data_IF_221988062797
#
_entry.id   IF_221988062797
#
_cell.length_a   1.000
_cell.length_b   1.000
_cell.length_c   1.000
_cell.angle_alpha   90.00
_cell.angle_beta   90.00
_cell.angle_gamma   90.00
#
_symmetry.space_group_name_H-M   'P 1'
#
loop_
_entity.id
_entity.type
_entity.pdbx_description
1 polymer ?
#
# COMPACT_ATOMS: atom_id res chain seq x y z
N UNK A 1 -9.53 14.38 4.90
CA UNK A 1 -9.32 12.77 5.61
C UNK A 1 -9.76 12.05 4.62
N UNK A 2 -11.01 11.94 4.17
CA UNK A 2 -11.23 10.55 3.21
C UNK A 2 -10.52 10.68 2.50
N UNK A 3 -9.91 11.44 1.83
CA UNK A 3 -8.82 11.00 0.53
C UNK A 3 -7.39 9.86 1.02
N UNK A 4 -7.22 10.43 2.42
CA UNK A 4 -6.07 9.19 2.83
C UNK A 4 -6.78 8.09 2.98
N UNK A 5 -7.51 7.72 4.02
CA UNK A 5 -8.76 6.45 4.11
C UNK A 5 -8.53 5.57 2.66
N UNK A 6 -9.54 6.53 1.86
CA UNK A 6 -9.31 6.37 0.65
C UNK A 6 -8.22 5.41 0.02
N UNK A 7 -7.15 5.81 -0.17
CA UNK A 7 -5.43 5.50 -0.32
C UNK A 7 -5.41 4.23 0.35
N UNK A 8 -5.29 4.47 1.69
CA UNK A 8 -4.93 3.49 2.46
C UNK A 8 -6.03 2.76 2.38
N UNK A 9 -6.88 2.28 2.02
CA UNK A 9 -8.04 1.37 1.21
C UNK A 9 -7.33 0.76 0.13
N UNK A 10 -7.06 1.15 -0.58
CA UNK A 10 -6.71 1.12 -1.73
C UNK A 10 -5.61 -0.17 -1.95
N UNK A 11 -4.87 0.92 -1.46
CA UNK A 11 -3.44 -0.15 -0.93
C UNK A 11 -3.34 -1.14 -0.43
N UNK A 12 -4.14 -1.46 0.87
CA UNK A 12 -4.39 -2.72 1.42
C UNK A 12 -5.02 -3.68 0.51
N UNK A 13 -5.83 -3.46 -0.48
CA UNK A 13 -6.17 -4.33 -1.32
C UNK A 13 -5.33 -4.44 -2.26
N UNK A 14 -4.50 -3.92 -2.99
CA UNK A 14 -3.13 -4.32 -3.46
C UNK A 14 -1.95 -5.38 -2.74
N UNK A 15 -2.11 -5.13 -1.89
CA UNK A 15 -1.28 -6.39 -0.26
C UNK A 15 -2.13 -7.63 -0.70
N UNK A 16 -3.45 -7.70 -0.46
CA UNK A 16 -3.85 -8.44 -0.36
C UNK A 16 -3.40 -9.20 -1.62
N UNK A 17 -4.13 -8.20 -3.11
CA UNK A 17 -4.15 -9.43 -3.62
C UNK A 17 -3.00 -9.98 -4.43
N UNK A 18 -1.84 -9.14 -4.22
CA UNK A 18 -0.33 -9.64 -4.25
C UNK A 18 0.09 -10.74 -3.28
N UNK A 19 -1.02 -10.30 -2.19
CA UNK A 19 -0.25 -11.82 -0.82
C UNK A 19 -0.78 -13.25 -1.51
N UNK A 20 -2.09 -13.11 -2.28
CA UNK A 20 -2.86 -14.39 -2.71
C UNK A 20 -2.05 -14.93 -3.84
N UNK A 21 -0.88 -14.05 -4.62
CA UNK A 21 -0.40 -14.23 -5.81
C UNK A 21 0.56 -14.79 -5.22
N UNK A 22 1.23 -14.41 -4.36
CA UNK A 22 2.52 -14.90 -3.64
C UNK A 22 2.31 -16.02 -3.20
N UNK A 23 1.28 -16.41 -2.65
CA UNK A 23 1.14 -17.82 -1.75
C UNK A 23 0.71 -18.64 -3.21
N UNK A 24 -0.16 -18.48 -3.69
CA UNK A 24 -0.07 -19.24 -5.03
C UNK A 24 0.79 -19.99 -5.81
N UNK A 25 1.78 -19.14 -6.17
CA UNK A 25 3.02 -19.03 -6.81
C UNK A 25 3.93 -20.11 -5.78
N UNK A 26 3.89 -20.01 -4.02
CA UNK A 26 5.00 -20.73 -3.26
C UNK A 26 4.28 -21.97 -3.62
N UNK A 27 2.72 -22.42 -3.59
CA UNK A 27 2.18 -23.96 -3.18
C UNK A 27 2.53 -24.26 -4.99
N UNK A 28 3.07 -23.92 -5.78
CA UNK A 28 3.38 -23.79 -7.12
C UNK A 28 4.43 -24.34 -6.89
N UNK A 29 5.56 -23.73 -6.61
CA UNK A 29 7.04 -24.19 -6.57
C UNK A 29 7.48 -25.22 -5.83
N UNK A 30 6.41 -25.33 -4.68
CA UNK A 30 6.41 -26.66 -3.92
C UNK A 30 5.85 -28.58 -4.75
N UNK A 31 5.38 -27.82 -5.57
CA UNK A 31 5.54 -28.91 -6.92
C UNK A 31 6.56 -29.21 -8.14
N UNK A 32 6.91 -28.32 -7.84
CA UNK A 32 7.77 -27.73 -9.03
C UNK A 32 9.46 -27.09 -8.46
N UNK A 33 10.19 -27.71 -7.86
CA UNK A 33 11.31 -27.56 -7.22
C UNK A 33 12.19 -26.74 -8.16
N UNK A 34 12.50 -27.34 -9.07
CA UNK A 34 13.42 -27.08 -10.32
C UNK A 34 13.55 -26.02 -11.17
N UNK A 35 11.85 -25.34 -10.91
CA UNK A 35 11.32 -24.45 -11.86
C UNK A 35 12.22 -23.22 -11.59
N UNK A 36 13.23 -22.73 -12.57
CA UNK A 36 13.85 -21.54 -12.39
C UNK A 36 12.88 -20.22 -12.87
N UNK A 37 12.00 -20.91 -13.67
CA UNK A 37 11.07 -19.27 -14.12
C UNK A 37 10.03 -19.15 -13.02
N UNK A 38 9.57 -20.11 -12.40
CA UNK A 38 8.58 -20.22 -11.36
C UNK A 38 9.21 -19.48 -9.94
N UNK A 39 10.84 -19.50 -10.03
CA UNK A 39 11.51 -19.03 -8.85
C UNK A 39 11.78 -17.31 -9.44
N UNK A 40 12.27 -17.35 -10.36
CA UNK A 40 11.72 -16.05 -10.82
C UNK A 40 10.92 -15.00 -10.92
N UNK A 41 9.47 -15.59 -11.31
CA UNK A 41 8.22 -14.77 -11.17
C UNK A 41 7.92 -14.92 -9.48
N UNK A 42 8.41 -16.21 -8.57
CA UNK A 42 7.81 -15.57 -7.11
C UNK A 42 9.02 -14.27 -6.50
N UNK A 43 10.36 -14.31 -7.00
CA UNK A 43 11.07 -13.84 -6.41
C UNK A 43 10.54 -11.95 -7.12
N UNK A 44 9.75 -11.80 -7.93
CA UNK A 44 9.44 -10.50 -8.43
C UNK A 44 8.42 -10.47 -7.73
N UNK A 45 7.02 -10.84 -7.90
CA UNK A 45 6.01 -10.66 -6.50
C UNK A 45 6.03 -10.56 -5.10
N UNK A 46 7.12 -11.12 -4.85
CA UNK A 46 7.63 -10.90 -3.56
C UNK A 46 8.32 -9.38 -3.27
N UNK A 47 9.39 -9.41 -3.97
CA UNK A 47 9.27 -7.69 -4.27
C UNK A 47 8.57 -6.90 -4.40
N UNK A 48 7.13 -7.30 -5.74
CA UNK A 48 6.12 -6.05 -5.34
C UNK A 48 5.57 -6.19 -4.34
N UNK A 49 5.27 -7.29 -3.42
CA UNK A 49 4.62 -7.25 -2.40
C UNK A 49 5.10 -6.40 -1.44
N UNK A 50 6.33 -6.35 -0.75
CA UNK A 50 7.54 -5.78 0.11
C UNK A 50 7.19 -4.06 -0.27
N UNK A 51 7.55 -3.80 -1.83
CA UNK A 51 7.09 -2.41 -2.29
C UNK A 51 5.74 -1.91 -1.74
N UNK A 52 4.46 -2.74 -2.25
CA UNK A 52 3.25 -1.54 -2.14
C UNK A 52 3.09 -1.75 0.47
N UNK A 53 3.61 -2.86 0.81
CA UNK A 53 3.86 -2.56 2.00
C UNK A 53 4.82 -1.53 2.84
N UNK A 54 5.31 -1.21 1.63
CA UNK A 54 6.22 0.23 2.18
C UNK A 54 5.62 1.54 1.85
N UNK A 55 4.53 1.55 0.54
CA UNK A 55 3.55 2.68 0.39
C UNK A 55 2.64 2.12 1.59
N UNK A 56 2.14 1.43 2.33
CA UNK A 56 1.47 1.79 3.19
C UNK A 56 1.59 2.57 4.34
N UNK A 57 2.99 1.96 4.49
CA UNK A 57 3.81 3.26 5.73
C UNK A 57 4.23 4.51 5.26
N UNK A 58 4.56 4.75 3.91
CA UNK A 58 4.65 6.17 3.38
C UNK A 58 2.70 7.17 3.83
N UNK A 59 2.17 6.32 3.19
CA UNK A 59 0.73 6.53 3.19
C UNK A 59 0.58 7.63 4.78
N UNK A 60 1.19 6.28 6.07
CA UNK A 60 0.52 6.84 7.22
C UNK A 60 1.46 8.34 7.73
N UNK A 61 2.62 8.31 7.17
CA UNK A 61 3.28 8.93 7.28
C UNK A 61 2.92 10.57 6.65
N UNK A 62 2.57 10.27 5.62
CA UNK A 62 1.97 11.34 4.63
C UNK A 62 0.99 11.51 5.37
N UNK A 63 0.33 11.27 5.69
CA UNK A 63 -1.31 11.12 6.56
C UNK A 63 -0.82 12.42 7.67
N UNK A 64 -0.27 11.85 8.59
CA UNK A 64 -0.14 12.51 10.05
C UNK A 64 0.50 13.81 9.91
N UNK A 65 1.40 13.87 8.61
CA UNK A 65 2.86 15.47 8.78
C UNK A 65 1.69 16.06 7.58
N UNK A 66 0.57 15.88 7.00
CA UNK A 66 0.06 16.90 6.26
C UNK A 66 -1.09 17.47 6.67
N UNK A 67 -1.84 16.34 8.29
CA UNK A 67 -2.67 16.95 9.02
C UNK A 67 -1.81 18.30 9.81
N UNK A 68 -0.43 17.74 11.06
CA UNK A 68 0.20 18.43 11.52
C UNK A 68 0.58 19.52 10.37
N UNK A 69 0.92 19.96 9.76
CA UNK A 69 1.35 21.24 9.11
C UNK A 69 0.01 21.61 8.67
N UNK A 70 -1.06 21.23 8.39
CA UNK A 70 -2.39 21.99 8.15
C UNK A 70 -2.35 22.80 9.60
N UNK A 71 -2.56 22.07 10.27
CA UNK A 71 -3.11 22.42 11.88
C UNK A 71 -2.03 23.97 12.33
N UNK A 72 -0.81 23.57 11.96
CA UNK A 72 0.09 24.56 12.46
C UNK A 72 0.27 25.70 11.97
N UNK A 73 0.12 25.85 10.37
CA UNK A 73 0.51 26.79 9.12
C UNK A 73 -0.85 27.30 8.69
N UNK A 74 -1.54 26.59 8.31
CA UNK A 74 -2.91 26.60 6.96
C UNK A 74 -4.03 26.82 7.83
N UNK A 75 -4.25 26.22 9.18
CA UNK A 75 -5.85 26.26 9.88
C UNK A 75 -6.15 27.75 9.93
N UNK A 76 -5.82 28.53 10.52
CA UNK A 76 -5.76 30.06 10.55
C UNK A 76 -6.36 30.62 9.71
N UNK A 77 -6.29 30.26 8.24
CA UNK A 77 -6.05 31.31 7.19
C UNK A 77 -7.64 30.39 6.52
N UNK A 78 -7.77 28.98 6.66
CA UNK A 78 -8.54 28.08 6.13
C UNK A 78 -10.17 28.57 6.47
N UNK A 79 -11.40 29.06 5.44
CA UNK A 79 -12.32 29.14 6.15
C UNK A 79 -13.38 27.81 5.15
N UNK A 80 -13.24 26.99 6.31
CA UNK A 80 -14.72 26.08 5.56
C UNK A 80 -15.92 26.14 4.98
N UNK A 81 -15.89 25.59 3.72
CA UNK A 81 -17.32 25.79 3.23
C UNK A 81 -18.25 25.41 3.66
N UNK A 82 -19.23 26.44 3.61
CA UNK A 82 -20.98 26.26 4.35
C UNK A 82 -21.45 24.82 4.11
N UNK A 83 -21.61 24.00 5.55
CA UNK A 83 -21.94 22.86 5.41
C UNK A 83 -23.61 23.32 4.80
N UNK A 84 -23.69 22.37 3.51
CA UNK A 84 -24.69 21.91 2.61
C UNK A 84 -25.56 21.47 3.22
#
# INVERSE_FOLDING_TARGET
>A
MEAHTNRERIIKNCIAQTSSVVKTLREEREKAQDDVALLKQLRKEQTKLKLMQSELNVEEVVNDRSWKVFNERCRIHYKPPKSQ
#
